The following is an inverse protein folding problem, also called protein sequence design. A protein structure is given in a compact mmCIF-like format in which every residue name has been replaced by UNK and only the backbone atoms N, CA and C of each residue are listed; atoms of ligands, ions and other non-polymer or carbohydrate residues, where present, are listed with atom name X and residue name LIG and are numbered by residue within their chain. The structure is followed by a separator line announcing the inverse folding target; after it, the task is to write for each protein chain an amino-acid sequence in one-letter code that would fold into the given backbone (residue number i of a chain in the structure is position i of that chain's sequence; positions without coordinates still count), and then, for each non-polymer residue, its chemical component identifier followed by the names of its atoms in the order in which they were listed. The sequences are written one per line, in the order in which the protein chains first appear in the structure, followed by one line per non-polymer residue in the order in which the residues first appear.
data_IF_887903745116
#
_entry.id   IF_887903745116
#
_cell.length_a   1.000
_cell.length_b   1.000
_cell.length_c   1.000
_cell.angle_alpha   90.00
_cell.angle_beta   90.00
_cell.angle_gamma   90.00
#
_symmetry.space_group_name_H-M   'P 1'
#
loop_
_entity.id
_entity.type
_entity.pdbx_description
1 polymer ?
#
# COMPACT_ATOMS: atom_id res chain seq x y z
N UNK A 1 41.13 -25.71 -17.92
CA UNK A 1 39.84 -25.23 -18.17
C UNK A 1 39.04 -25.01 -16.69
N UNK A 2 39.04 -23.60 -16.91
CA UNK A 2 38.78 -22.73 -15.29
C UNK A 2 36.75 -22.49 -15.96
N UNK A 3 35.78 -23.18 -14.68
CA UNK A 3 34.72 -23.02 -14.81
C UNK A 3 34.12 -21.53 -14.10
N UNK A 4 34.02 -20.98 -15.01
CA UNK A 4 33.61 -19.58 -14.47
C UNK A 4 32.22 -19.53 -14.33
N UNK A 5 32.30 -19.62 -13.44
CA UNK A 5 30.33 -19.59 -13.20
C UNK A 5 30.41 -18.35 -13.14
N UNK A 6 29.36 -18.26 -14.36
CA UNK A 6 28.94 -16.83 -14.39
C UNK A 6 27.85 -16.77 -13.20
N UNK A 7 27.74 -15.87 -12.41
CA UNK A 7 26.81 -15.23 -11.23
C UNK A 7 26.27 -13.81 -11.97
N UNK A 8 25.03 -14.71 -12.66
CA UNK A 8 23.81 -14.24 -13.30
C UNK A 8 23.84 -12.96 -12.05
N UNK A 9 22.75 -11.90 -12.86
CA UNK A 9 22.79 -10.81 -11.34
C UNK A 9 21.90 -11.51 -10.35
N UNK A 10 22.41 -11.36 -8.95
CA UNK A 10 21.81 -11.96 -7.68
C UNK A 10 20.61 -11.21 -7.77
N UNK A 11 19.73 -11.66 -8.40
CA UNK A 11 18.41 -11.13 -8.31
C UNK A 11 17.97 -11.40 -6.69
N UNK A 12 18.58 -10.18 -5.84
CA UNK A 12 18.23 -9.98 -4.45
C UNK A 12 17.03 -10.92 -4.31
N UNK A 13 16.50 -11.52 -3.78
CA UNK A 13 15.39 -12.25 -3.32
C UNK A 13 14.91 -11.74 -2.60
N UNK A 14 13.76 -10.61 -3.17
CA UNK A 14 12.93 -9.58 -2.34
C UNK A 14 12.32 -10.76 -1.24
N UNK A 15 12.77 -10.88 -0.11
CA UNK A 15 12.48 -12.21 0.90
C UNK A 15 10.67 -11.40 1.15
N UNK A 16 10.30 -12.20 0.61
CA UNK A 16 8.71 -12.03 0.49
C UNK A 16 8.42 -12.99 1.72
N UNK A 17 8.48 -12.85 3.23
CA UNK A 17 7.88 -13.57 3.71
C UNK A 17 6.20 -13.21 3.95
N UNK A 18 5.55 -14.28 4.11
CA UNK A 18 3.94 -13.99 4.34
C UNK A 18 3.95 -12.76 5.33
N UNK A 19 4.48 -12.90 6.57
CA UNK A 19 4.45 -12.09 7.85
C UNK A 19 4.90 -10.23 7.25
N UNK A 20 5.39 -10.24 5.71
CA UNK A 20 5.44 -8.93 5.82
C UNK A 20 4.15 -8.40 5.11
N UNK A 21 3.83 -9.04 4.17
CA UNK A 21 2.63 -8.96 3.09
C UNK A 21 1.24 -8.54 4.31
N UNK A 22 1.54 -9.36 5.17
CA UNK A 22 -0.31 -9.67 6.11
C UNK A 22 0.44 -7.89 7.01
N UNK A 23 1.69 -7.79 7.12
CA UNK A 23 1.87 -6.50 7.95
C UNK A 23 1.77 -4.83 6.78
N UNK A 24 1.97 -5.04 5.79
CA UNK A 24 1.90 -4.37 4.62
C UNK A 24 0.28 -3.97 4.46
N UNK A 25 -0.92 -5.00 4.54
CA UNK A 25 -1.92 -5.06 4.27
C UNK A 25 -2.57 -4.41 5.33
N UNK A 26 -1.93 -5.11 6.49
CA UNK A 26 -3.06 -3.78 7.93
C UNK A 26 -2.38 -2.83 7.72
N UNK A 27 -1.09 -2.32 7.79
CA UNK A 27 -1.33 -0.61 7.32
C UNK A 27 -2.11 0.03 6.78
N UNK A 28 -2.11 -0.63 5.46
CA UNK A 28 -3.32 -0.45 4.16
C UNK A 28 -4.37 0.14 4.54
N UNK A 29 -4.62 -1.06 5.63
CA UNK A 29 -6.24 -1.09 6.36
C UNK A 29 -6.37 -0.43 7.25
N UNK A 30 -5.27 -0.13 8.13
CA UNK A 30 -5.39 1.03 9.29
C UNK A 30 -5.63 2.39 8.80
N UNK A 31 -4.60 2.74 7.90
CA UNK A 31 -4.67 3.98 7.29
C UNK A 31 -5.68 4.22 6.38
N UNK A 32 -6.38 3.34 5.67
CA UNK A 32 -7.62 3.77 5.21
C UNK A 32 -9.24 3.80 6.26
N UNK A 33 -8.65 3.10 7.28
CA UNK A 33 -9.83 3.33 8.40
C UNK A 33 -9.32 4.79 8.95
N UNK A 34 -8.56 5.05 9.08
CA UNK A 34 -8.49 6.55 9.65
C UNK A 34 -8.91 7.52 8.85
N UNK A 35 -8.29 7.60 7.64
CA UNK A 35 -9.24 8.33 6.78
C UNK A 35 -10.55 7.97 6.44
N UNK A 36 -11.32 7.13 6.77
CA UNK A 36 -12.96 6.80 7.05
C UNK A 36 -13.05 7.72 8.56
N UNK A 37 -12.12 7.84 9.14
CA UNK A 37 -12.25 8.29 10.92
C UNK A 37 -12.61 9.94 10.27
N UNK A 38 -11.50 10.26 9.81
CA UNK A 38 -11.01 11.72 9.54
C UNK A 38 -12.27 12.63 8.90
N UNK A 39 -12.60 11.36 7.73
CA UNK A 39 -14.34 11.90 6.97
C UNK A 39 -15.35 11.96 7.89
N UNK A 40 -15.70 11.54 8.20
CA UNK A 40 -16.69 11.24 9.55
C UNK A 40 -16.65 12.50 10.07
N UNK A 41 -15.15 13.18 11.06
CA UNK A 41 -15.18 14.09 12.04
C UNK A 41 -15.25 15.64 10.79
N UNK A 42 -14.98 15.86 9.64
CA UNK A 42 -14.90 16.83 8.76
C UNK A 42 -16.05 16.69 7.80
N UNK A 43 -16.69 15.95 7.21
CA UNK A 43 -18.09 15.95 6.69
C UNK A 43 -17.67 16.65 4.84
N UNK A 44 -16.28 16.36 4.53
CA UNK A 44 -16.19 16.83 3.48
C UNK A 44 -16.47 15.54 2.11
N UNK A 45 -15.66 15.94 1.32
CA UNK A 45 -16.53 15.11 0.01
C UNK A 45 -16.18 14.05 0.10
N UNK A 46 -16.29 12.80 -0.08
CA UNK A 46 -15.69 11.31 -0.15
C UNK A 46 -15.09 11.11 -1.29
N UNK A 47 -15.03 11.84 -2.39
CA UNK A 47 -14.03 12.20 -3.51
C UNK A 47 -12.31 12.26 -3.09
N UNK A 48 -12.45 13.54 -2.41
CA UNK A 48 -11.46 14.19 -1.89
C UNK A 48 -10.85 13.13 -1.03
N UNK A 49 -11.63 12.76 -0.05
CA UNK A 49 -11.31 11.53 1.10
C UNK A 49 -9.93 10.42 -0.10
N UNK A 50 -10.67 10.11 -0.74
CA UNK A 50 -10.19 9.17 -1.68
C UNK A 50 -9.16 9.44 -3.02
N UNK A 51 -9.25 10.49 -2.93
CA UNK A 51 -7.86 11.15 -3.69
C UNK A 51 -6.54 11.19 -3.22
N UNK A 52 -6.79 11.07 -1.55
CA UNK A 52 -5.90 11.36 -0.97
C UNK A 52 -5.72 9.92 -0.15
N UNK A 53 -6.17 9.25 -0.14
CA UNK A 53 -5.87 7.65 -0.27
C UNK A 53 -5.14 7.35 -1.43
N UNK A 54 -6.01 7.52 -2.45
CA UNK A 54 -4.62 7.22 -3.61
C UNK A 54 -3.13 7.71 -3.90
N UNK A 55 -3.42 9.03 -3.94
CA UNK A 55 -1.99 9.74 -3.52
C UNK A 55 -1.25 9.60 -2.31
N UNK A 56 -1.52 9.08 -1.63
CA UNK A 56 -0.71 8.46 -0.10
C UNK A 56 -0.30 6.87 -0.28
N UNK A 57 -1.46 5.95 -0.70
CA UNK A 57 -1.25 4.53 -1.61
C UNK A 57 0.02 4.86 -2.66
N UNK A 58 0.06 5.60 -3.65
CA UNK A 58 1.01 5.75 -4.37
C UNK A 58 2.21 6.61 -3.84
N UNK A 59 2.35 7.30 -3.16
CA UNK A 59 3.46 7.73 -2.63
C UNK A 59 4.40 6.60 -1.76
N UNK A 60 3.48 6.17 -0.77
CA UNK A 60 4.13 4.71 0.09
C UNK A 60 4.44 3.69 -1.08
N UNK A 61 3.76 3.21 -2.18
CA UNK A 61 4.46 2.10 -3.15
C UNK A 61 5.40 2.85 -3.84
N UNK A 62 5.53 3.56 -4.17
CA UNK A 62 6.72 4.40 -5.13
C UNK A 62 7.79 4.00 -3.85
N UNK A 63 7.20 5.07 -2.62
CA UNK A 63 8.64 4.86 -1.29
C UNK A 63 9.45 3.03 -1.30
N UNK A 64 8.65 2.34 -1.75
CA UNK A 64 8.73 0.60 -1.59
C UNK A 64 9.74 0.68 -2.24
N UNK A 65 10.28 1.23 -3.13
CA UNK A 65 11.61 1.71 -4.40
C UNK A 65 12.93 2.06 -3.84
N UNK A 66 12.61 2.75 -2.51
CA UNK A 66 13.72 3.21 -2.49
C UNK A 66 14.12 2.67 -0.85
N UNK A 67 13.26 1.86 -0.59
CA UNK A 67 13.47 1.13 0.55
C UNK A 67 14.78 0.10 0.64
N UNK A 68 15.93 0.60 1.17
CA UNK A 68 17.37 -0.73 1.39
C UNK A 68 16.80 -1.63 1.66
N UNK A 69 16.48 -3.17 1.44
CA UNK A 69 16.20 -4.05 2.33
C UNK A 69 14.68 -5.09 1.31
N UNK A 70 15.07 -5.97 0.81
CA UNK A 70 13.58 -6.59 -0.10
C UNK A 70 12.51 -6.79 0.70
N UNK A 71 12.97 -6.88 2.34
CA UNK A 71 11.61 -6.71 3.48
C UNK A 71 10.61 -5.68 3.39
N UNK A 72 11.06 -4.84 3.54
CA UNK A 72 10.81 -3.28 3.73
C UNK A 72 10.31 -2.93 2.65
N UNK A 73 11.17 -2.95 0.89
CA UNK A 73 10.33 -3.00 -0.16
C UNK A 73 8.85 -3.86 -0.41
N UNK A 74 8.82 -4.96 0.04
CA UNK A 74 7.92 -5.92 0.21
C UNK A 74 6.69 -5.16 1.22
N UNK A 75 6.85 -4.68 2.34
CA UNK A 75 5.66 -3.98 3.31
C UNK A 75 5.64 -2.89 2.42
N UNK A 76 6.35 -1.79 1.64
CA UNK A 76 5.53 -0.63 1.37
C UNK A 76 4.65 -0.45 0.00
N UNK A 77 5.50 -1.43 -0.34
CA UNK A 77 4.96 -2.12 -1.61
C UNK A 77 2.81 -2.66 -1.47
N UNK A 78 2.92 -3.53 -0.63
CA UNK A 78 1.40 -4.13 -0.08
C UNK A 78 0.78 -2.97 0.75
N UNK A 79 1.39 -2.10 1.19
CA UNK A 79 0.78 -0.99 2.37
C UNK A 79 0.37 -0.03 1.05
N UNK A 80 1.01 0.21 0.44
CA UNK A 80 0.54 1.00 -0.81
C UNK A 80 -0.47 0.72 -1.90
N UNK A 81 -0.39 -0.36 -2.35
CA UNK A 81 -1.57 -1.00 -3.01
C UNK A 81 -2.88 -1.40 -2.72
N UNK A 82 -2.52 -1.51 -1.06
CA UNK A 82 -3.98 -1.73 -0.26
C UNK A 82 -4.80 -0.56 -0.19
N UNK A 83 -3.99 0.41 0.11
CA UNK A 83 -4.42 2.09 0.64
C UNK A 83 -5.25 2.25 -0.72
N UNK A 84 -4.24 2.74 -1.80
CA UNK A 84 -4.78 2.85 -3.09
C UNK A 84 -6.02 2.10 -3.80
N UNK A 85 -6.53 0.60 -3.25
CA UNK A 85 -7.41 0.13 -3.61
C UNK A 85 -8.36 0.26 -2.54
N UNK A 86 -8.00 0.66 -1.72
CA UNK A 86 -9.22 1.32 -0.19
C UNK A 86 -9.52 2.32 -1.10
N UNK A 87 -8.79 3.84 -1.45
CA UNK A 87 -8.82 5.08 -2.14
C UNK A 87 -9.85 4.83 -3.01
N UNK A 88 -9.66 3.66 -3.97
CA UNK A 88 -10.61 3.68 -5.44
C UNK A 88 -11.91 3.27 -4.73
N UNK A 89 -12.09 2.10 -3.98
CA UNK A 89 -13.36 1.53 -3.41
C UNK A 89 -14.02 2.81 -3.08
N UNK A 90 -13.31 3.60 -1.80
CA UNK A 90 -14.41 4.84 -1.45
C UNK A 90 -14.22 5.64 -2.45
N UNK A 91 -13.77 5.97 -3.74
CA UNK A 91 -14.25 7.21 -5.22
C UNK A 91 -15.67 6.63 -5.50
N UNK A 92 -15.82 4.94 -5.50
CA UNK A 92 -16.70 4.50 -6.49
C UNK A 92 -17.91 4.35 -5.41
N UNK A 93 -18.13 5.35 -4.33
CA UNK A 93 -18.71 5.47 -2.95
C UNK A 93 -19.24 3.76 -2.50
N UNK A 94 -18.82 3.02 -2.36
CA UNK A 94 -18.72 2.14 -1.90
C UNK A 94 -18.55 1.81 -0.43
N UNK A 95 -17.46 3.13 0.11
CA UNK A 95 -17.67 3.44 1.54
C UNK A 95 -18.86 4.65 1.68
N UNK A 96 -19.38 4.94 0.97
CA UNK A 96 -20.54 5.42 0.89
C UNK A 96 -22.02 4.90 1.08
N UNK A 97 -22.03 3.89 1.05
CA UNK A 97 -22.90 2.88 0.72
C UNK A 97 -22.58 1.88 1.83
N UNK A 98 -21.32 1.66 2.63
CA UNK A 98 -21.51 0.77 3.76
C UNK A 98 -21.35 1.85 5.03
N UNK A 99 -20.50 2.88 4.96
CA UNK A 99 -20.66 3.85 6.32
C UNK A 99 -21.76 5.12 6.05
N UNK A 100 -21.95 5.32 5.03
CA UNK A 100 -23.29 6.69 4.79
C UNK A 100 -24.50 6.12 5.52
N UNK A 101 -24.52 6.19 6.68
CA UNK A 101 -25.94 6.43 7.27
C UNK A 101 -26.30 7.84 7.32
#
# INVERSE_FOLDING_TARGET
MEHVHSSGPVQEDVQENMATRLLGITLGLLSAAALVGLHQAWHWHWAAFACIAAALGVTMGAGASSAYGGARASFFAWAGVTLFLCGLLMFFGVAAMIFGK
#
